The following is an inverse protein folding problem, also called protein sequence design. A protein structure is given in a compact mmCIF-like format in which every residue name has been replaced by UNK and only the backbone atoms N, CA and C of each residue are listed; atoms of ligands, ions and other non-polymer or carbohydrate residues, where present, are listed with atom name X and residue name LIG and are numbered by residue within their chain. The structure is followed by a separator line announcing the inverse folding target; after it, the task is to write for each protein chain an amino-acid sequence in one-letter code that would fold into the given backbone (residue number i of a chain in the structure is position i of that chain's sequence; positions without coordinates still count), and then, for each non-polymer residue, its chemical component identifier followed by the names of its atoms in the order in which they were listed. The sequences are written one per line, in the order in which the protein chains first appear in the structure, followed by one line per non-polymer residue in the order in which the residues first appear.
data_IF_782116884716
#
_entry.id   IF_782116884716
#
_cell.length_a   1.000
_cell.length_b   1.000
_cell.length_c   1.000
_cell.angle_alpha   90.00
_cell.angle_beta   90.00
_cell.angle_gamma   90.00
#
_symmetry.space_group_name_H-M   'P 1'
#
loop_
_entity.id
_entity.type
_entity.pdbx_description
1 polymer ?
#
# COMPACT_ATOMS: atom_id res chain seq x y z
N UNK A 1 18.62 -11.49 -10.30
CA UNK A 1 18.93 -10.68 -11.58
C UNK A 1 17.59 -10.26 -12.45
N UNK A 2 17.23 -10.96 -12.33
CA UNK A 2 15.37 -10.56 -12.95
C UNK A 2 14.73 -10.23 -12.53
N UNK A 3 14.33 -10.79 -10.99
CA UNK A 3 13.52 -10.23 -10.06
C UNK A 3 13.40 -9.17 -9.96
N UNK A 4 14.89 -8.22 -9.90
CA UNK A 4 15.29 -6.83 -9.59
C UNK A 4 15.02 -6.07 -10.48
N UNK A 5 15.29 -6.55 -11.82
CA UNK A 5 14.81 -5.47 -12.81
C UNK A 5 13.16 -5.56 -12.90
N UNK A 6 12.30 -6.36 -12.58
CA UNK A 6 11.18 -6.69 -12.50
C UNK A 6 10.34 -5.55 -11.64
N UNK A 7 10.78 -6.10 -10.48
CA UNK A 7 10.54 -5.01 -9.27
C UNK A 7 10.84 -4.17 -9.28
N UNK A 8 11.93 -3.24 -9.57
CA UNK A 8 12.30 -1.92 -10.05
C UNK A 8 11.44 -1.19 -11.54
N UNK A 9 10.76 -2.08 -12.26
CA UNK A 9 9.72 -1.23 -13.46
C UNK A 9 8.54 -1.78 -12.91
N UNK A 10 7.61 -2.69 -11.93
CA UNK A 10 6.67 -2.58 -11.39
C UNK A 10 6.55 -1.41 -10.59
N UNK A 11 7.18 -1.35 -9.89
CA UNK A 11 7.26 -0.21 -8.30
C UNK A 11 7.31 1.01 -9.21
N UNK A 12 8.13 1.72 -10.57
CA UNK A 12 7.58 2.60 -11.06
C UNK A 12 6.51 3.10 -11.94
N UNK A 13 6.06 1.93 -12.46
CA UNK A 13 4.70 1.74 -12.90
C UNK A 13 3.75 2.19 -12.08
N UNK A 14 3.09 1.68 -11.06
CA UNK A 14 2.31 1.82 -9.46
C UNK A 14 3.24 3.49 -8.97
N UNK A 15 4.46 3.66 -8.88
CA UNK A 15 4.46 5.22 -8.47
C UNK A 15 3.66 6.25 -9.45
N UNK A 16 3.70 5.99 -10.86
CA UNK A 16 3.29 6.95 -12.14
C UNK A 16 1.67 6.70 -11.87
N UNK A 17 1.28 5.22 -11.89
CA UNK A 17 -0.42 5.04 -12.02
C UNK A 17 -1.06 5.68 -10.72
N UNK A 18 -0.58 6.12 -9.73
CA UNK A 18 -0.84 6.51 -8.20
C UNK A 18 -1.95 5.64 -7.62
N UNK A 19 -1.50 4.20 -7.92
CA UNK A 19 -2.24 3.05 -7.08
C UNK A 19 -1.69 3.10 -5.52
N UNK A 20 -0.93 3.11 -5.50
CA UNK A 20 -0.64 3.25 -3.62
C UNK A 20 -1.17 4.65 -2.98
N UNK A 21 -1.73 4.40 -1.49
CA UNK A 21 -1.95 5.24 -0.96
C UNK A 21 -1.68 6.10 -0.60
N UNK A 22 -1.39 7.57 -0.28
CA UNK A 22 -0.94 8.35 0.83
C UNK A 22 -0.71 7.56 2.31
N UNK A 23 -1.90 6.70 2.64
CA UNK A 23 -1.35 5.74 4.39
C UNK A 23 -0.90 4.46 3.88
N UNK A 24 -0.38 3.73 2.65
CA UNK A 24 0.60 3.29 2.82
C UNK A 24 2.01 3.49 2.96
N UNK A 25 2.80 3.10 4.16
CA UNK A 25 3.55 2.69 5.01
C UNK A 25 4.73 1.77 4.57
N UNK A 26 4.42 0.65 4.65
CA UNK A 26 5.55 -0.53 4.34
C UNK A 26 5.50 -0.31 2.88
N UNK A 27 6.77 -0.91 2.71
CA UNK A 27 7.51 -1.54 1.44
C UNK A 27 7.64 0.13 0.58
N UNK A 28 7.09 0.75 0.92
CA UNK A 28 7.29 2.45 0.28
C UNK A 28 8.84 2.76 0.53
N UNK A 29 9.18 3.28 -0.52
CA UNK A 29 10.65 4.07 -0.82
C UNK A 29 10.58 5.34 -0.05
N UNK A 30 11.58 5.96 1.25
CA UNK A 30 11.05 6.98 2.05
C UNK A 30 10.30 6.77 3.13
N UNK A 31 9.54 5.76 3.23
CA UNK A 31 8.97 5.48 4.34
C UNK A 31 9.94 4.50 5.27
N UNK A 32 9.37 4.92 6.44
CA UNK A 32 10.36 4.45 7.88
C UNK A 32 9.71 3.77 8.60
N UNK A 33 9.54 3.04 9.45
CA UNK A 33 9.06 1.90 10.34
C UNK A 33 8.26 2.82 11.42
N UNK A 34 8.92 4.18 11.61
CA UNK A 34 8.43 5.09 12.52
C UNK A 34 7.16 5.45 11.44
N UNK A 35 7.03 5.60 10.84
CA UNK A 35 6.35 6.85 10.06
C UNK A 35 4.75 6.53 10.35
N UNK A 36 4.54 4.95 10.46
CA UNK A 36 3.34 4.92 10.41
C UNK A 36 2.56 5.20 11.83
N UNK A 37 3.55 4.96 13.20
CA UNK A 37 2.92 5.37 15.09
C UNK A 37 2.87 6.72 14.58
N UNK A 38 3.65 7.57 13.69
CA UNK A 38 3.50 8.81 14.51
C UNK A 38 2.61 9.46 13.72
N UNK A 39 2.53 8.94 12.50
CA UNK A 39 0.60 9.51 11.50
C UNK A 39 -0.50 8.76 12.75
N UNK A 40 -0.80 7.81 13.02
CA UNK A 40 -1.54 7.46 14.12
C UNK A 40 -1.60 8.25 14.83
N UNK A 41 -0.36 8.47 15.72
CA UNK A 41 -0.17 9.22 17.15
C UNK A 41 -1.04 10.59 16.44
N UNK A 42 -0.41 10.96 15.65
CA UNK A 42 -0.82 12.63 15.24
C UNK A 42 -2.27 13.14 15.04
N UNK A 43 -2.61 12.02 14.65
CA UNK A 43 -4.43 11.39 14.54
C UNK A 43 -4.91 11.29 15.46
N UNK A 44 -4.00 10.87 16.17
CA UNK A 44 -5.57 10.57 17.99
C UNK A 44 -5.43 11.86 18.95
N UNK A 45 -3.80 12.29 18.69
CA UNK A 45 -3.53 13.65 19.35
C UNK A 45 -4.77 14.81 18.80
N UNK A 46 -4.58 14.77 17.69
CA UNK A 46 -5.31 16.29 16.74
C UNK A 46 -6.86 15.73 16.85
N UNK A 47 -7.34 14.65 17.08
CA UNK A 47 -8.94 13.95 17.07
C UNK A 47 -8.98 14.07 18.88
N UNK A 48 -8.77 14.19 19.56
CA UNK A 48 -8.81 14.21 21.27
C UNK A 48 -8.68 15.81 21.80
N UNK A 49 -7.73 16.80 20.90
CA UNK A 49 -7.54 18.27 21.20
C UNK A 49 -8.97 18.59 20.75
N UNK A 50 -9.10 18.30 19.92
CA UNK A 50 -10.77 18.74 19.19
C UNK A 50 -12.10 18.37 20.36
N UNK A 51 -11.44 17.25 21.26
CA UNK A 51 -12.84 16.99 21.87
C UNK A 51 -13.66 15.95 21.16
N UNK A 52 -13.22 15.13 20.52
CA UNK A 52 -13.95 13.80 19.77
C UNK A 52 -12.87 12.96 20.26
N UNK A 53 -14.06 11.25 20.39
CA UNK A 53 -13.35 10.45 20.82
C UNK A 53 -12.50 9.73 19.55
N UNK A 54 -11.30 8.74 19.94
CA UNK A 54 -11.02 8.12 19.06
C UNK A 54 -11.08 6.75 19.39
N UNK A 55 -11.41 5.74 17.84
CA UNK A 55 -11.08 4.31 18.46
C UNK A 55 -10.11 3.57 17.50
N UNK A 56 -8.90 2.90 17.49
CA UNK A 56 -8.47 2.22 16.81
C UNK A 56 -9.05 1.09 16.85
N UNK A 57 -8.81 0.42 15.53
CA UNK A 57 -9.15 -1.06 14.92
C UNK A 57 -7.82 -1.50 14.46
N UNK A 58 -7.02 -2.68 15.11
CA UNK A 58 -5.91 -3.05 14.15
C UNK A 58 -6.30 -4.37 13.84
N UNK A 59 -6.08 -4.61 12.31
CA UNK A 59 -6.55 -6.01 11.33
C UNK A 59 -4.82 -6.52 11.08
N UNK A 60 -4.48 -7.60 11.69
CA UNK A 60 -3.28 -8.79 10.85
C UNK A 60 -3.68 -9.90 10.37
N UNK A 61 -2.91 -9.86 9.70
CA UNK A 61 -3.15 -11.42 8.91
C UNK A 61 -1.93 -12.34 9.26
N UNK A 62 -2.15 -13.13 10.09
CA UNK A 62 -1.15 -14.05 10.24
C UNK A 62 -0.70 -15.11 9.20
N UNK A 63 0.62 -15.62 8.64
CA UNK A 63 1.06 -16.12 7.79
C UNK A 63 0.85 -15.53 6.20
N UNK A 64 0.22 -14.47 6.15
CA UNK A 64 0.25 -13.34 5.03
C UNK A 64 0.88 -13.77 3.74
N UNK A 65 1.94 -13.95 3.66
CA UNK A 65 2.60 -14.56 2.61
C UNK A 65 2.57 -15.66 2.11
N UNK A 66 2.33 -16.72 3.24
CA UNK A 66 2.08 -18.12 2.88
C UNK A 66 0.77 -18.30 2.30
N UNK A 67 -0.33 -17.29 2.51
CA UNK A 67 -1.85 -17.94 2.19
C UNK A 67 -2.00 -17.47 0.71
N UNK A 68 -1.08 -16.62 0.26
CA UNK A 68 -1.06 -15.58 -1.25
C UNK A 68 -1.29 -16.88 -2.01
N UNK A 69 -2.60 -16.66 -2.96
CA UNK A 69 -2.73 -17.12 -4.14
C UNK A 69 -2.27 -16.58 -5.20
N UNK A 70 -0.98 -16.89 -5.78
CA UNK A 70 0.45 -16.17 -6.56
C UNK A 70 -0.78 -16.27 -8.07
N UNK A 71 -1.23 -17.32 -8.61
CA UNK A 71 -2.19 -16.88 -9.46
C UNK A 71 -3.19 -15.91 -9.85
N UNK A 72 -4.14 -16.14 -8.61
CA UNK A 72 -4.94 -14.85 -8.25
C UNK A 72 -4.61 -13.35 -8.00
N UNK A 73 -3.40 -13.01 -8.01
CA UNK A 73 -2.14 -12.32 -8.07
C UNK A 73 -1.88 -11.57 -9.47
N UNK A 74 -1.09 -12.51 -10.17
CA UNK A 74 -1.08 -12.66 -11.23
C UNK A 74 -2.72 -12.00 -12.35
N UNK A 75 -3.26 -12.59 -12.15
CA UNK A 75 -4.65 -12.12 -13.18
C UNK A 75 -5.43 -10.68 -12.30
N UNK A 76 -5.06 -10.61 -11.46
CA UNK A 76 -5.70 -9.27 -10.80
C UNK A 76 -4.26 -7.75 -11.00
N UNK A 77 -3.23 -8.42 -11.46
CA UNK A 77 -2.02 -7.42 -11.74
C UNK A 77 -2.54 -7.09 -13.57
N UNK A 78 -2.99 -8.32 -13.94
CA UNK A 78 -3.63 -8.44 -15.94
C UNK A 78 -4.32 -7.52 -15.88
N UNK A 79 -5.51 -8.14 -15.16
CA UNK A 79 -6.62 -7.16 -15.12
C UNK A 79 -6.63 -5.44 -15.22
N UNK A 80 -5.53 -5.35 -14.41
CA UNK A 80 -5.54 -3.70 -13.37
C UNK A 80 -4.60 -2.83 -14.73
N UNK A 81 -3.62 -3.74 -15.06
CA UNK A 81 -2.78 -3.32 -16.47
C UNK A 81 -3.79 -2.85 -17.48
N UNK A 82 -4.40 -3.60 -17.61
CA UNK A 82 -5.56 -3.98 -19.03
C UNK A 82 -6.78 -2.45 -18.97
N UNK A 83 -7.15 -2.45 -17.49
CA UNK A 83 -8.05 -1.33 -16.83
C UNK A 83 -7.19 -0.08 -17.19
N UNK A 84 -6.03 0.07 -17.06
CA UNK A 84 -5.17 1.48 -16.84
C UNK A 84 -4.65 1.72 -18.39
N UNK A 85 -4.70 0.69 -19.37
CA UNK A 85 -4.55 0.91 -20.30
C UNK A 85 -5.39 1.36 -20.91
N UNK A 86 -7.16 0.79 -20.75
CA UNK A 86 -7.98 1.16 -21.65
C UNK A 86 -8.52 2.75 -21.07
N UNK A 87 -7.93 3.46 -19.75
CA UNK A 87 -8.33 4.29 -19.28
C UNK A 87 -7.44 5.44 -20.25
N UNK A 88 -6.05 5.28 -21.01
CA UNK A 88 -5.29 5.85 -21.58
C UNK A 88 -5.90 6.09 -23.07
N UNK A 89 -6.84 5.31 -23.49
CA UNK A 89 -6.77 5.33 -25.07
C UNK A 89 -8.95 5.88 -25.35
#
# INVERSE_FOLDING_TARGET
MFERLASVRLRQFMERSGVLTATQFAYWKGQGTCDAPLCVLHTLQSTLESGQEARIVQIDFSAAFDWVNHQGILWCSVLWVLEVLCCLY
#
